data_IF_794706076092
#
_entry.id   IF_794706076092
#
_cell.length_a   1.000
_cell.length_b   1.000
_cell.length_c   1.000
_cell.angle_alpha   90.00
_cell.angle_beta   90.00
_cell.angle_gamma   90.00
#
_symmetry.space_group_name_H-M   'P 1'
#
loop_
_entity.id
_entity.type
_entity.pdbx_description
1 polymer ?
#
# COMPACT_ATOMS: atom_id res chain seq x y z
N UNK A 1 27.67 -5.11 -4.69
CA UNK A 1 28.44 -5.34 -5.64
C UNK A 1 27.21 -5.45 -6.88
N UNK A 2 26.03 -5.81 -6.90
CA UNK A 2 24.74 -6.11 -8.26
C UNK A 2 24.72 -4.65 -8.38
N UNK A 3 24.35 -3.47 -7.39
CA UNK A 3 24.06 -2.21 -7.79
C UNK A 3 25.35 -1.29 -8.68
N UNK A 4 26.48 -1.98 -8.92
CA UNK A 4 27.52 -1.55 -9.67
C UNK A 4 27.43 -1.74 -10.67
N UNK A 5 27.09 -3.05 -10.58
CA UNK A 5 26.56 -3.78 -11.79
C UNK A 5 25.49 -3.57 -12.79
N UNK A 6 24.38 -2.95 -12.08
CA UNK A 6 23.07 -2.15 -12.85
C UNK A 6 23.43 -1.40 -13.44
N UNK A 7 23.78 -0.43 -12.46
CA UNK A 7 24.64 1.59 -13.31
C UNK A 7 25.29 1.32 -13.91
N UNK A 8 26.29 0.70 -14.39
CA UNK A 8 27.34 0.07 -15.63
C UNK A 8 26.71 -0.70 -16.54
N UNK A 9 25.40 -1.09 -16.18
CA UNK A 9 24.75 -2.00 -17.46
C UNK A 9 25.53 -2.77 -18.31
N UNK A 10 26.20 -3.80 -16.80
CA UNK A 10 26.89 -4.76 -17.07
C UNK A 10 25.49 -6.15 -17.11
N UNK A 11 24.43 -6.09 -16.53
CA UNK A 11 23.83 -7.02 -15.78
C UNK A 11 23.91 -7.56 -17.22
N UNK A 12 23.38 -9.18 -17.46
CA UNK A 12 23.16 -9.82 -18.63
C UNK A 12 21.35 -9.85 -19.03
N UNK A 13 20.95 -8.44 -19.36
CA UNK A 13 19.73 -8.64 -19.74
C UNK A 13 19.91 -8.95 -21.09
N UNK A 14 18.73 -8.83 -21.94
CA UNK A 14 18.93 -9.71 -23.04
C UNK A 14 19.03 -8.53 -24.50
N UNK A 15 18.81 -7.34 -24.10
CA UNK A 15 19.41 -6.51 -24.89
C UNK A 15 21.30 -6.31 -24.87
N UNK A 16 21.66 -6.45 -23.92
CA UNK A 16 23.30 -6.48 -23.56
C UNK A 16 23.67 -8.05 -24.62
N UNK A 17 23.10 -9.28 -24.29
CA UNK A 17 23.35 -10.76 -24.40
C UNK A 17 23.54 -10.25 -26.09
N UNK A 18 22.03 -10.05 -26.47
CA UNK A 18 21.63 -9.97 -27.80
C UNK A 18 22.55 -8.87 -28.70
N UNK A 19 23.00 -8.18 -28.83
CA UNK A 19 24.64 -7.39 -28.88
C UNK A 19 25.75 -7.96 -29.17
N UNK A 20 26.14 -9.12 -27.91
CA UNK A 20 26.97 -9.69 -27.61
C UNK A 20 26.78 -11.60 -28.80
N UNK A 21 26.13 -11.35 -28.93
CA UNK A 21 25.46 -12.99 -29.71
C UNK A 21 25.36 -14.05 -28.80
N UNK A 22 24.73 -13.85 -28.05
CA UNK A 22 24.59 -14.58 -26.95
C UNK A 22 23.23 -14.83 -26.52
N UNK A 23 22.25 -14.20 -26.99
CA UNK A 23 20.61 -14.34 -27.06
C UNK A 23 20.15 -13.98 -28.52
N UNK A 24 18.79 -15.21 -28.79
CA UNK A 24 18.51 -15.15 -29.89
C UNK A 24 17.68 -13.67 -30.70
N UNK A 25 16.69 -13.12 -29.64
CA UNK A 25 15.95 -11.99 -29.52
C UNK A 25 16.23 -11.08 -28.24
N UNK A 26 16.42 -9.63 -28.22
CA UNK A 26 16.16 -8.80 -27.41
C UNK A 26 15.19 -8.61 -26.28
N UNK A 27 14.14 -9.02 -26.15
CA UNK A 27 12.52 -9.27 -25.71
C UNK A 27 12.81 -9.74 -24.26
N UNK A 28 11.87 -9.04 -23.52
CA UNK A 28 12.19 -9.32 -21.79
C UNK A 28 11.68 -11.21 -22.08
N UNK A 29 12.62 -11.94 -21.39
CA UNK A 29 11.95 -13.33 -20.72
C UNK A 29 10.59 -13.14 -19.89
N UNK A 30 10.09 -12.09 -19.51
CA UNK A 30 9.01 -12.36 -18.59
C UNK A 30 8.22 -11.91 -19.41
N UNK A 31 8.27 -10.60 -19.56
CA UNK A 31 6.61 -9.91 -20.38
C UNK A 31 6.64 -10.44 -21.56
N UNK A 32 7.83 -10.60 -22.38
CA UNK A 32 7.65 -10.62 -23.68
C UNK A 32 7.61 -9.62 -25.16
N UNK A 33 6.75 -8.59 -23.94
CA UNK A 33 6.37 -7.77 -24.68
C UNK A 33 7.45 -6.49 -25.43
N UNK A 34 7.98 -5.92 -24.44
CA UNK A 34 9.26 -5.05 -24.43
C UNK A 34 11.04 -5.58 -24.87
N UNK A 35 11.24 -4.87 -25.16
CA UNK A 35 13.06 -5.38 -25.07
C UNK A 35 13.37 -4.74 -23.63
N UNK A 36 14.40 -5.75 -23.43
CA UNK A 36 14.92 -6.18 -22.19
C UNK A 36 16.12 -5.30 -22.05
N UNK A 37 15.88 -3.93 -21.58
CA UNK A 37 17.15 -3.04 -20.86
C UNK A 37 17.01 -3.08 -19.60
N UNK A 38 17.77 -2.67 -18.96
CA UNK A 38 18.00 -2.54 -17.29
C UNK A 38 16.54 -1.81 -16.71
N UNK A 39 16.95 -0.55 -17.25
CA UNK A 39 15.33 -0.47 -16.70
C UNK A 39 14.05 -1.24 -17.09
N UNK A 40 13.65 -1.52 -18.02
CA UNK A 40 12.94 -2.98 -18.26
C UNK A 40 12.84 -3.57 -17.29
N UNK A 41 13.90 -4.48 -17.51
CA UNK A 41 14.24 -5.56 -16.12
C UNK A 41 13.94 -5.12 -15.09
N UNK A 42 14.47 -4.20 -14.80
CA UNK A 42 14.59 -4.09 -12.92
C UNK A 42 13.56 -2.94 -12.47
N UNK A 43 12.80 -2.16 -13.09
CA UNK A 43 11.82 -0.98 -12.57
C UNK A 43 10.60 -1.28 -13.88
N UNK A 44 10.28 -1.39 -15.48
CA UNK A 44 9.33 -1.31 -16.11
C UNK A 44 8.81 -2.27 -16.77
N UNK A 45 9.13 -3.19 -15.99
CA UNK A 45 8.55 -4.84 -16.77
C UNK A 45 7.07 -4.84 -15.95
N UNK A 46 6.31 -5.20 -16.43
CA UNK A 46 4.92 -5.57 -15.57
C UNK A 46 4.64 -5.61 -14.38
N UNK A 47 5.36 -7.32 -14.60
CA UNK A 47 6.33 -8.36 -13.26
C UNK A 47 6.74 -7.38 -12.36
N UNK A 48 7.87 -6.85 -12.60
CA UNK A 48 8.56 -5.95 -11.67
C UNK A 48 8.33 -4.92 -11.12
N UNK A 49 7.22 -4.17 -11.81
CA UNK A 49 6.84 -2.73 -11.64
C UNK A 49 5.56 -3.86 -10.29
N UNK A 50 4.58 -4.59 -10.35
CA UNK A 50 4.14 -5.34 -9.48
C UNK A 50 4.95 -5.51 -7.93
N UNK A 51 6.00 -5.87 -8.16
CA UNK A 51 6.87 -6.03 -7.04
C UNK A 51 7.23 -4.83 -6.13
N UNK A 52 7.85 -4.04 -7.16
CA UNK A 52 7.55 -2.80 -6.67
C UNK A 52 6.35 -2.06 -5.46
N UNK A 53 5.51 -2.10 -6.54
CA UNK A 53 4.43 -1.68 -5.62
C UNK A 53 3.63 -2.47 -4.60
N UNK A 54 4.11 -3.88 -4.67
CA UNK A 54 3.80 -4.73 -3.51
C UNK A 54 4.09 -4.57 -2.25
N UNK A 55 5.65 -4.43 -2.57
CA UNK A 55 6.90 -4.09 -1.55
C UNK A 55 6.88 -3.11 -0.66
N UNK A 56 7.55 -2.91 1.14
CA UNK A 56 7.14 -2.43 2.25
C UNK A 56 7.57 -0.52 1.03
N UNK A 57 8.41 -0.25 0.16
CA UNK A 57 8.42 0.75 -0.79
C UNK A 57 7.39 1.32 -1.16
N UNK A 58 6.16 0.62 -1.87
CA UNK A 58 5.11 0.95 -2.40
C UNK A 58 5.76 1.43 -3.83
N UNK A 59 6.72 1.45 -4.34
CA UNK A 59 6.90 2.57 -5.76
C UNK A 59 6.49 1.78 -6.84
N UNK A 60 5.80 2.61 -7.88
CA UNK A 60 5.24 2.20 -8.85
C UNK A 60 6.47 3.08 -10.28
N UNK A 61 7.44 2.62 -10.28
CA UNK A 61 8.20 2.60 -11.91
C UNK A 61 7.33 2.90 -13.09
N UNK A 62 7.29 4.43 -13.82
CA UNK A 62 6.79 4.30 -14.98
C UNK A 62 7.79 4.99 -16.06
N UNK A 63 7.22 4.66 -17.54
CA UNK A 63 8.40 5.30 -18.42
C UNK A 63 8.63 6.63 -18.37
N UNK A 64 7.51 7.87 -17.02
CA UNK A 64 7.80 8.99 -17.30
C UNK A 64 8.14 9.43 -16.28
N UNK A 65 8.77 8.41 -15.22
CA UNK A 65 9.39 8.37 -13.96
C UNK A 65 10.68 8.02 -13.76
N UNK A 66 11.02 7.04 -14.80
CA UNK A 66 12.12 6.62 -14.64
C UNK A 66 13.01 7.25 -16.40
N UNK A 67 13.95 7.85 -16.37
CA UNK A 67 14.84 7.92 -17.35
C UNK A 67 15.86 7.52 -17.65
N UNK A 68 16.49 7.16 -16.63
CA UNK A 68 17.76 6.36 -16.33
C UNK A 68 17.87 5.46 -15.03
N UNK A 69 18.36 4.44 -14.84
CA UNK A 69 18.40 3.16 -13.98
C UNK A 69 18.99 4.09 -12.31
N UNK A 70 19.93 4.75 -13.28
CA UNK A 70 21.33 5.15 -12.24
C UNK A 70 20.32 6.49 -11.71
N UNK A 71 19.95 7.44 -12.40
CA UNK A 71 18.80 8.69 -12.44
C UNK A 71 17.72 8.01 -11.10
N UNK A 72 16.94 7.32 -11.82
CA UNK A 72 15.92 6.83 -11.02
C UNK A 72 16.27 6.49 -9.45
N UNK A 73 17.58 5.77 -9.10
CA UNK A 73 18.29 5.08 -8.11
C UNK A 73 18.52 6.43 -7.18
N UNK A 74 18.92 7.29 -8.11
CA UNK A 74 19.44 8.53 -6.89
C UNK A 74 18.34 9.11 -6.56
N UNK A 75 17.51 10.07 -7.20
CA UNK A 75 16.38 10.24 -7.36
C UNK A 75 15.35 9.62 -5.62
N UNK A 76 15.28 8.30 -6.16
CA UNK A 76 14.39 7.48 -5.19
C UNK A 76 15.24 7.08 -3.86
N UNK A 77 16.53 7.05 -4.14
CA UNK A 77 17.40 6.89 -2.94
C UNK A 77 17.30 7.92 -1.92
N UNK A 78 17.62 8.83 -2.35
CA UNK A 78 17.46 10.59 -1.96
C UNK A 78 16.07 10.60 -0.89
N UNK A 79 14.92 10.47 -1.55
CA UNK A 79 13.93 10.17 -0.94
C UNK A 79 13.79 9.59 0.34
N UNK A 80 14.12 8.16 -0.05
CA UNK A 80 14.09 7.55 0.66
C UNK A 80 15.02 7.57 2.51
N UNK A 81 15.84 8.06 2.35
CA UNK A 81 16.82 8.39 3.40
C UNK A 81 16.52 8.99 4.55
N UNK A 82 15.09 9.69 4.24
CA UNK A 82 14.88 10.55 5.37
C UNK A 82 13.82 9.18 6.57
N UNK A 83 13.79 7.80 6.61
CA UNK A 83 13.11 7.15 7.34
C UNK A 83 13.30 5.63 7.23
N UNK A 84 14.18 5.07 6.35
CA UNK A 84 14.43 3.53 6.07
C UNK A 84 15.26 3.28 5.29
N UNK A 85 15.95 2.15 5.44
CA UNK A 85 17.25 1.56 5.49
C UNK A 85 17.70 0.57 4.59
N UNK A 86 18.31 0.08 3.87
CA UNK A 86 18.70 -0.90 2.67
C UNK A 86 17.26 -1.25 2.33
N UNK A 87 16.34 -1.06 2.16
CA UNK A 87 15.25 -2.12 1.29
C UNK A 87 14.80 -2.33 -0.05
N UNK A 88 15.18 -1.07 -0.93
CA UNK A 88 15.37 -0.76 -2.17
C UNK A 88 16.79 -2.34 -2.78
N UNK A 89 17.93 -2.49 -1.74
CA UNK A 89 18.75 -3.04 -2.34
C UNK A 89 18.18 -4.58 -1.95
N UNK A 90 17.34 -4.93 -1.14
CA UNK A 90 16.35 -5.95 -0.85
C UNK A 90 15.56 -6.70 -2.04
N UNK A 91 14.73 -5.73 -2.54
CA UNK A 91 13.59 -6.18 -3.44
C UNK A 91 14.67 -5.88 -4.57
N UNK A 92 15.81 -5.27 -5.05
CA UNK A 92 16.38 -5.22 -6.59
C UNK A 92 17.15 -6.67 -6.58
N UNK A 93 18.22 -7.38 -4.91
CA UNK A 93 18.35 -8.47 -5.76
C UNK A 93 17.48 -9.53 -5.13
N UNK A 94 16.34 -9.34 -4.64
CA UNK A 94 15.27 -10.58 -5.28
C UNK A 94 14.82 -10.54 -6.37
N UNK A 95 14.09 -9.24 -7.06
CA UNK A 95 13.92 -8.85 -8.27
C UNK A 95 15.22 -10.31 -9.16
N UNK A 96 16.71 -9.85 -9.24
CA UNK A 96 17.37 -10.21 -9.87
C UNK A 96 17.22 -11.76 -9.79
N UNK A 97 17.19 -11.98 -8.32
CA UNK A 97 17.41 -13.82 -8.06
C UNK A 97 16.19 -14.46 -8.87
N UNK A 98 14.93 -13.96 -8.91
CA UNK A 98 13.75 -14.65 -9.17
C UNK A 98 13.96 -14.62 -10.63
N UNK A 99 14.44 -13.60 -11.00
CA UNK A 99 14.28 -13.22 -12.84
C UNK A 99 15.30 -14.68 -13.23
N UNK A 100 16.52 -14.74 -12.53
CA UNK A 100 17.65 -15.94 -13.04
C UNK A 100 16.87 -17.29 -12.75
N UNK A 101 15.84 -17.27 -11.67
CA UNK A 101 15.48 -18.96 -11.53
C UNK A 101 14.64 -19.12 -12.48
N UNK A 102 14.16 -17.64 -12.96
CA UNK A 102 12.58 -17.83 -14.18
C UNK A 102 13.81 -18.57 -15.51
N UNK A 103 15.00 -17.57 -15.84
CA UNK A 103 15.53 -17.73 -17.29
C UNK A 103 15.77 -19.27 -16.94
N UNK A 104 16.76 -19.78 -15.92
CA UNK A 104 17.64 -20.54 -15.90
C UNK A 104 17.09 -22.14 -15.07
N UNK A 105 15.78 -21.71 -14.52
CA UNK A 105 14.99 -22.98 -13.89
C UNK A 105 13.70 -23.53 -14.09
N UNK A 106 13.09 -22.19 -15.53
CA UNK A 106 12.41 -22.23 -15.64
C UNK A 106 11.39 -22.25 -14.62
N UNK A 107 11.04 -21.59 -13.63
CA UNK A 107 10.46 -21.40 -12.45
C UNK A 107 9.15 -20.38 -12.88
N UNK A 108 7.99 -20.80 -12.32
CA UNK A 108 6.86 -19.80 -12.64
C UNK A 108 7.55 -18.98 -11.16
N UNK A 109 7.41 -17.26 -11.63
CA UNK A 109 7.91 -16.33 -10.75
C UNK A 109 6.45 -15.32 -10.65
N UNK A 110 6.84 -15.44 -9.23
CA UNK A 110 4.98 -14.79 -8.61
C UNK A 110 5.42 -13.20 -7.66
N UNK A 111 5.07 -12.41 -7.98
CA UNK A 111 5.36 -11.12 -7.62
C UNK A 111 5.42 -11.24 -5.79
N UNK A 112 4.33 -11.75 -5.67
CA UNK A 112 3.84 -11.97 -4.38
C UNK A 112 4.86 -12.65 -3.28
N UNK A 113 5.22 -13.77 -4.03
CA UNK A 113 6.35 -14.83 -3.59
C UNK A 113 8.20 -14.01 -3.15
N UNK A 114 7.81 -13.10 -4.35
CA UNK A 114 9.16 -12.26 -3.94
C UNK A 114 9.37 -11.09 -2.94
N UNK A 115 8.12 -10.57 -3.12
CA UNK A 115 7.92 -9.11 -1.97
C UNK A 115 7.62 -10.10 -0.75
N UNK A 116 7.50 -11.15 -0.31
CA UNK A 116 7.60 -12.29 1.01
C UNK A 116 9.11 -12.49 0.96
N UNK A 117 9.60 -12.67 0.01
CA UNK A 117 11.26 -13.23 0.20
C UNK A 117 11.93 -12.22 0.71
N UNK A 118 11.90 -11.03 -0.09
CA UNK A 118 12.22 -9.33 0.53
C UNK A 118 12.34 -8.91 1.68
N UNK A 119 10.98 -9.12 2.29
CA UNK A 119 10.90 -9.17 3.70
C UNK A 119 11.13 -10.08 4.57
N UNK A 120 11.63 -11.36 4.20
CA UNK A 120 11.53 -12.12 4.76
C UNK A 120 13.41 -12.21 5.30
N UNK A 121 14.12 -11.41 4.53
CA UNK A 121 15.31 -11.19 4.20
C UNK A 121 15.47 -10.15 4.75
N UNK A 122 14.68 -9.28 5.34
CA UNK A 122 14.52 -8.06 6.02
C UNK A 122 14.40 -8.57 7.69
N UNK A 123 13.79 -9.64 7.71
CA UNK A 123 13.27 -9.86 9.21
C UNK A 123 14.91 -11.14 9.76
N UNK A 124 15.09 -11.66 8.73
CA UNK A 124 16.50 -12.80 8.77
C UNK A 124 18.06 -11.96 9.03
N UNK A 125 18.26 -10.57 8.15
CA UNK A 125 19.36 -9.53 8.48
C UNK A 125 19.46 -9.16 9.95
N UNK A 126 17.95 -8.80 10.03
CA UNK A 126 17.86 -8.04 11.76
C UNK A 126 18.22 -9.20 12.62
N UNK A 127 17.78 -10.10 12.23
CA UNK A 127 18.06 -11.37 13.47
C UNK A 127 19.18 -11.69 13.44
N UNK A 128 20.32 -12.16 11.93
CA UNK A 128 21.74 -12.41 12.30
C UNK A 128 22.52 -11.20 12.52
N UNK A 129 22.08 -9.71 12.27
CA UNK A 129 22.97 -8.56 12.64
C UNK A 129 22.60 -8.62 14.50
N UNK A 130 21.61 -9.04 14.70
CA UNK A 130 21.40 -9.27 16.53
C UNK A 130 21.93 -10.16 17.17
N UNK A 131 22.22 -11.53 16.06
CA UNK A 131 22.55 -12.82 16.75
C UNK A 131 24.22 -12.77 16.39
N UNK A 132 24.89 -11.65 16.66
CA UNK A 132 26.19 -11.50 16.95
C UNK A 132 26.25 -11.54 18.28
N UNK A 133 25.46 -11.62 18.81
CA UNK A 133 25.62 -11.14 20.67
C UNK A 133 24.36 -12.16 20.91
N UNK A 134 24.48 -13.08 21.53
CA UNK A 134 23.63 -13.77 22.70
C UNK A 134 23.61 -14.90 21.74
N UNK A 135 24.03 -15.92 21.50
CA UNK A 135 24.29 -17.65 21.31
C UNK A 135 23.33 -18.05 22.94
N UNK A 136 22.34 -19.00 22.32
CA UNK A 136 21.91 -20.07 23.41
C UNK A 136 20.54 -19.34 24.07
N UNK A 137 19.29 -20.27 23.51
CA UNK A 137 18.32 -21.20 24.12
C UNK A 137 17.46 -21.35 23.14
N UNK A 138 16.70 -22.55 23.75
CA UNK A 138 16.49 -23.60 23.03
C UNK A 138 14.96 -23.45 22.20
N UNK A 139 14.84 -23.84 21.01
CA UNK A 139 14.08 -25.06 19.98
C UNK A 139 12.90 -24.97 21.18
N UNK A 140 11.56 -24.43 21.20
CA UNK A 140 9.99 -25.17 21.34
C UNK A 140 9.19 -23.89 20.91
N UNK A 141 8.44 -25.11 20.02
CA UNK A 141 6.92 -24.96 19.47
C UNK A 141 6.88 -24.00 18.38
N UNK A 142 6.86 -24.02 17.12
CA UNK A 142 6.31 -23.49 16.07
C UNK A 142 5.14 -24.11 15.67
N UNK A 143 3.77 -23.56 16.62
CA UNK A 143 2.51 -23.09 16.23
C UNK A 143 2.44 -22.26 15.72
N UNK A 144 2.02 -21.39 14.18
CA UNK A 144 2.27 -20.76 13.39
C UNK A 144 1.30 -19.83 13.72
N UNK A 145 1.35 -18.85 14.90
CA UNK A 145 1.12 -17.32 14.84
C UNK A 145 0.69 -17.21 13.67
N UNK A 146 -0.54 -16.68 13.41
CA UNK A 146 -1.48 -15.84 12.32
C UNK A 146 -0.94 -14.59 12.58
N UNK A 147 -0.10 -13.61 12.13
CA UNK A 147 -0.36 -11.97 12.50
C UNK A 147 -1.32 -11.69 11.96
N UNK A 148 -2.15 -11.45 12.94
CA UNK A 148 -3.16 -10.57 12.69
C UNK A 148 -3.29 -9.08 11.91
N UNK A 149 -3.42 -8.63 11.07
CA UNK A 149 -3.96 -7.99 10.08
C UNK A 149 -5.61 -6.37 11.03
N UNK A 150 -4.20 -5.69 11.60
CA UNK A 150 -5.58 -4.74 12.11
C UNK A 150 -4.89 -3.37 11.89
N UNK A 151 -5.44 -2.46 12.12
CA UNK A 151 -5.69 -0.44 11.96
C UNK A 151 -4.18 -0.18 12.66
N UNK A 152 -3.25 0.52 12.00
CA UNK A 152 -2.40 0.95 12.18
C UNK A 152 -1.93 2.74 12.81
N UNK A 153 -1.89 3.11 13.22
CA UNK A 153 -1.63 4.46 13.73
C UNK A 153 -0.79 5.06 12.64
N UNK A 154 -1.35 6.12 12.20
CA UNK A 154 -0.44 7.51 11.34
C UNK A 154 1.00 7.57 11.52
N UNK A 155 1.92 8.11 10.74
CA UNK A 155 3.11 9.05 11.73
C UNK A 155 2.80 10.13 12.29
N UNK A 156 3.42 10.34 12.88
CA UNK A 156 3.68 11.14 14.44
C UNK A 156 3.24 12.68 13.70
N UNK A 157 2.52 13.32 14.08
CA UNK A 157 1.82 14.47 13.82
C UNK A 157 1.31 14.37 11.75
N UNK A 158 0.31 12.97 11.56
CA UNK A 158 -0.16 13.12 10.77
C UNK A 158 -2.09 12.40 11.58
N UNK A 159 -2.78 12.94 10.57
CA UNK A 159 -4.33 12.67 10.59
C UNK A 159 -4.24 11.38 9.92
N UNK A 160 -5.24 10.58 9.71
CA UNK A 160 -5.41 8.84 8.76
C UNK A 160 -7.21 9.45 9.07
N UNK A 161 -7.58 9.47 7.88
CA UNK A 161 -9.11 9.38 7.36
C UNK A 161 -9.58 7.66 6.73
N UNK A 162 -9.77 6.80 7.50
CA UNK A 162 -10.80 5.84 6.90
C UNK A 162 -11.94 6.09 6.82
N UNK A 163 -12.50 5.56 5.08
CA UNK A 163 -13.33 5.37 4.66
C UNK A 163 -14.12 3.68 4.59
N UNK A 164 -15.65 4.19 4.39
CA UNK A 164 -15.93 2.70 3.60
C UNK A 164 -17.57 3.14 3.31
N UNK A 165 -18.16 2.31 2.68
CA UNK A 165 -19.34 2.27 2.31
C UNK A 165 -19.81 1.25 2.27
N UNK A 166 -21.47 1.04 3.02
CA UNK A 166 -22.53 -0.20 2.87
C UNK A 166 -23.60 0.39 1.77
N UNK A 167 -23.51 -0.79 1.17
CA UNK A 167 -24.31 -1.01 -0.30
C UNK A 167 -25.18 -1.83 -0.34
N UNK A 168 -26.95 -1.29 -0.64
CA UNK A 168 -27.59 -2.63 -0.53
C UNK A 168 -28.22 -2.57 -2.04
N UNK A 169 -28.00 -3.46 -2.87
CA UNK A 169 -28.28 -3.91 -4.41
C UNK A 169 -29.84 -3.27 -4.40
N UNK A 170 -30.97 -3.81 -4.11
CA UNK A 170 -31.97 -4.60 -4.19
C UNK A 170 -32.84 -3.06 -4.04
N UNK A 171 -32.53 -2.33 -3.00
CA UNK A 171 -32.96 -0.72 -2.71
C UNK A 171 -32.24 0.43 -3.49
N UNK A 172 -30.93 0.67 -3.96
CA UNK A 172 -30.42 1.44 -4.48
C UNK A 172 -29.71 1.74 -3.11
N UNK A 173 -30.44 1.79 -2.00
CA UNK A 173 -29.85 2.51 -0.52
C UNK A 173 -27.94 2.33 -0.50
N UNK A 174 -27.43 3.62 0.23
CA UNK A 174 -25.92 3.55 0.54
C UNK A 174 -26.40 4.09 1.46
N UNK A 175 -24.96 3.88 2.48
CA UNK A 175 -24.37 4.61 4.01
C UNK A 175 -22.96 5.01 3.33
N UNK A 176 -22.26 6.06 3.34
CA UNK A 176 -21.23 6.18 3.83
C UNK A 176 -20.62 6.49 5.03
N UNK A 177 -19.22 6.47 5.57
CA UNK A 177 -18.89 6.69 6.53
C UNK A 177 -17.37 7.33 6.95
N UNK A 178 -16.90 7.81 7.36
CA UNK A 178 -15.67 8.40 7.82
C UNK A 178 -15.19 8.58 8.80
N UNK A 179 -14.06 8.15 9.21
CA UNK A 179 -13.36 8.31 10.37
C UNK A 179 -12.24 8.89 10.49
N UNK A 180 -11.68 10.16 11.30
CA UNK A 180 -10.59 10.52 11.70
C UNK A 180 -9.70 10.72 12.25
N UNK A 181 -8.84 9.82 12.87
CA UNK A 181 -7.86 9.26 13.40
C UNK A 181 -6.67 10.41 13.48
N UNK A 182 -6.11 10.21 15.17
CA UNK A 182 -4.87 10.88 15.36
C UNK A 182 -3.63 9.70 15.57
N UNK A 183 -2.33 10.17 15.40
CA UNK A 183 -1.93 8.53 15.65
C UNK A 183 -1.59 7.88 17.18
N UNK A 184 -2.50 8.15 17.99
CA UNK A 184 -2.53 7.71 19.21
C UNK A 184 -3.80 7.05 18.85
N UNK A 185 -4.71 6.65 18.01
CA UNK A 185 -5.98 6.42 17.53
C UNK A 185 -7.09 7.19 17.78
N UNK A 186 -7.01 8.08 18.36
CA UNK A 186 -8.17 8.75 19.03
C UNK A 186 -8.53 9.19 18.08
N UNK A 187 -10.66 9.16 17.83
CA UNK A 187 -10.94 9.98 16.84
C UNK A 187 -11.00 11.29 17.26
N UNK A 188 -10.90 11.79 16.01
CA UNK A 188 -10.75 13.30 16.15
C UNK A 188 -12.12 14.02 15.72
N UNK A 189 -12.79 13.57 14.32
CA UNK A 189 -13.50 13.95 13.94
C UNK A 189 -14.59 12.91 12.94
N UNK A 190 -15.52 12.71 12.33
CA UNK A 190 -16.02 11.89 11.82
C UNK A 190 -17.50 12.42 11.24
N UNK A 191 -17.85 11.84 9.58
CA UNK A 191 -18.84 11.84 9.17
C UNK A 191 -20.12 10.25 8.66
N UNK A 192 -21.23 10.46 8.91
CA UNK A 192 -21.56 9.35 8.01
C UNK A 192 -22.93 9.99 7.19
N UNK A 193 -22.95 9.45 6.17
CA UNK A 193 -24.52 9.74 5.62
C UNK A 193 -24.90 8.47 4.93
N UNK A 194 -26.35 8.76 4.42
CA UNK A 194 -27.31 7.95 3.62
C UNK A 194 -27.69 8.52 2.14
N UNK A 195 -27.42 8.02 1.14
CA UNK A 195 -27.86 8.59 0.09
C UNK A 195 -28.20 6.99 -0.74
N UNK A 196 -28.25 7.52 -2.08
CA UNK A 196 -29.20 6.55 -3.03
C UNK A 196 -28.08 6.26 -4.19
N UNK A 197 -27.58 5.28 -4.73
CA UNK A 197 -27.09 4.98 -5.78
C UNK A 197 -26.52 3.83 -6.37
N UNK A 198 -26.44 3.30 -7.46
CA UNK A 198 -26.58 2.12 -8.46
C UNK A 198 -25.26 1.21 -8.43
N UNK A 199 -24.44 1.45 -7.63
CA UNK A 199 -23.09 0.52 -7.44
C UNK A 199 -22.53 0.66 -6.27
N UNK A 200 -21.86 -0.33 -6.08
CA UNK A 200 -21.15 -0.14 -4.49
C UNK A 200 -19.75 0.48 -4.91
N UNK A 201 -19.03 0.48 -6.45
CA UNK A 201 -17.94 1.36 -6.19
C UNK A 201 -17.97 2.67 -6.51
N UNK A 202 -19.28 3.35 -6.58
CA UNK A 202 -20.35 4.48 -6.46
C UNK A 202 -20.22 4.90 -4.66
N UNK A 203 -20.71 3.82 -4.13
CA UNK A 203 -20.88 3.96 -2.60
C UNK A 203 -19.51 4.25 -2.10
N UNK A 204 -18.45 3.98 -2.53
CA UNK A 204 -16.94 3.94 -1.68
C UNK A 204 -16.30 4.75 -2.05
N UNK A 205 -16.73 5.43 -4.01
CA UNK A 205 -16.07 6.63 -4.10
C UNK A 205 -16.91 7.74 -3.42
N UNK A 206 -18.07 7.81 -3.18
CA UNK A 206 -18.87 9.11 -2.30
C UNK A 206 -18.25 8.98 -1.01
N UNK A 207 -17.92 7.67 -0.15
CA UNK A 207 -17.46 7.79 1.23
C UNK A 207 -16.18 8.63 0.83
N UNK A 208 -15.18 8.21 -0.12
CA UNK A 208 -14.10 9.12 -0.18
C UNK A 208 -14.07 10.60 -0.47
N UNK A 209 -14.99 11.45 -1.50
CA UNK A 209 -15.54 12.28 -1.63
C UNK A 209 -15.58 13.17 -0.54
N UNK A 210 -16.63 12.23 0.47
CA UNK A 210 -17.42 12.83 1.50
C UNK A 210 -15.80 12.95 2.72
N UNK A 211 -14.97 12.44 2.33
CA UNK A 211 -13.71 12.26 3.39
C UNK A 211 -12.61 13.69 2.78
N UNK A 212 -12.71 13.65 1.85
CA UNK A 212 -11.80 14.76 1.25
C UNK A 212 -12.28 16.19 1.44
N UNK A 213 -13.92 16.31 1.27
CA UNK A 213 -14.95 17.55 1.65
C UNK A 213 -14.60 17.80 3.13
N UNK A 214 -14.69 16.75 3.90
CA UNK A 214 -14.37 17.28 5.30
C UNK A 214 -13.08 17.40 5.84
N UNK A 215 -12.11 17.19 5.53
CA UNK A 215 -10.67 17.13 5.67
C UNK A 215 -10.56 18.95 5.22
N UNK A 216 -11.14 19.39 3.80
CA UNK A 216 -10.73 20.58 3.84
C UNK A 216 -11.83 21.41 4.50
N UNK A 217 -12.75 21.06 4.64
CA UNK A 217 -13.97 22.09 5.59
C UNK A 217 -13.42 22.05 6.86
N UNK A 218 -12.66 21.77 7.72
CA UNK A 218 -12.16 21.55 8.94
C UNK A 218 -10.83 21.84 8.70
N UNK A 219 -9.49 22.34 7.73
CA UNK A 219 -8.30 23.14 7.31
C UNK A 219 -7.51 21.80 8.00
N UNK A 220 -8.40 20.57 7.90
CA UNK A 220 -7.03 19.09 8.21
C UNK A 220 -5.40 19.27 7.24
N UNK A 221 -4.86 20.12 7.47
CA UNK A 221 -3.40 19.59 6.75
C UNK A 221 -2.91 18.61 7.35
N UNK A 222 -2.29 17.48 6.50
CA UNK A 222 -1.41 16.48 6.47
C UNK A 222 -2.29 15.51 6.86
N UNK A 223 -3.09 15.05 6.26
CA UNK A 223 -4.01 13.66 6.73
C UNK A 223 -4.03 12.77 5.65
N UNK A 224 -3.69 12.04 5.71
CA UNK A 224 -3.68 10.50 4.77
C UNK A 224 -5.56 9.82 4.58
N UNK A 225 -6.01 9.57 3.83
CA UNK A 225 -6.88 8.79 3.50
C UNK A 225 -6.89 7.39 3.05
N UNK A 226 -7.81 6.59 3.87
CA UNK A 226 -7.17 5.33 3.60
C UNK A 226 -8.82 4.67 3.56
N UNK A 227 -8.57 3.85 2.42
CA UNK A 227 -9.87 3.25 1.80
C UNK A 227 -9.96 1.43 1.62
N UNK A 228 -10.78 0.51 1.39
CA UNK A 228 -10.16 -0.82 1.43
C UNK A 228 -10.75 -0.80 0.26
N UNK A 229 -11.19 -0.35 -0.55
CA UNK A 229 -11.52 -0.38 -2.26
C UNK A 229 -10.66 0.00 -3.06
N UNK A 230 -9.86 -1.42 -3.50
CA UNK A 230 -8.53 -1.47 -4.16
C UNK A 230 -8.81 -0.59 -5.89
N UNK A 231 -10.12 -0.87 -6.41
CA UNK A 231 -10.62 -0.84 -7.51
C UNK A 231 -10.35 0.93 -7.96
N UNK A 232 -10.77 1.56 -6.49
CA UNK A 232 -11.13 2.82 -6.61
C UNK A 232 -9.58 3.89 -6.15
N UNK A 233 -8.71 3.10 -6.01
CA UNK A 233 -7.50 3.61 -5.47
C UNK A 233 -6.54 3.91 -6.39
N UNK A 234 -6.90 2.50 -7.13
CA UNK A 234 -6.23 2.30 -8.67
C UNK A 234 -6.84 3.38 -9.55
N UNK A 235 -8.36 3.59 -9.74
CA UNK A 235 -8.81 4.54 -10.63
C UNK A 235 -8.25 6.00 -10.13
N UNK A 236 -8.10 6.42 -8.42
CA UNK A 236 -7.72 7.83 -8.03
C UNK A 236 -6.40 8.22 -9.08
N UNK A 237 -5.65 7.35 -7.92
CA UNK A 237 -3.62 7.23 -8.19
C UNK A 237 -3.57 7.22 -10.10
N UNK A 238 -4.31 6.29 -10.86
CA UNK A 238 -4.17 6.14 -12.37
C UNK A 238 -4.93 7.72 -13.20
N UNK A 239 -5.95 8.37 -12.49
CA UNK A 239 -6.05 9.15 -12.83
C UNK A 239 -7.51 8.59 -14.18
N UNK A 240 -7.99 7.62 -13.80
CA UNK A 240 -8.87 6.97 -14.99
C UNK A 240 -9.99 6.52 -14.04
N UNK A 241 -10.92 6.35 -15.14
CA UNK A 241 -12.48 6.65 -14.81
C UNK A 241 -12.93 5.17 -14.62
N UNK A 242 -13.48 5.04 -13.73
CA UNK A 242 -14.83 3.67 -13.77
C UNK A 242 -16.26 4.02 -13.94
N UNK A 243 -16.59 3.69 -14.98
CA UNK A 243 -18.01 4.10 -15.73
C UNK A 243 -18.89 4.62 -14.97
N UNK A 244 -19.32 3.53 -13.67
CA UNK A 244 -20.01 3.74 -12.92
C UNK A 244 -19.74 4.64 -11.41
N UNK A 245 -18.77 5.15 -11.50
CA UNK A 245 -18.32 6.27 -10.31
C UNK A 245 -17.70 7.62 -10.92
N UNK A 246 -17.52 7.18 -12.53
CA UNK A 246 -16.45 8.51 -12.92
C UNK A 246 -16.87 10.33 -12.90
N UNK A 247 -18.40 10.34 -12.78
CA UNK A 247 -18.44 12.08 -12.39
C UNK A 247 -17.60 12.35 -10.91
N UNK A 248 -18.34 11.12 -10.18
CA UNK A 248 -17.49 11.42 -8.34
C UNK A 248 -16.14 10.88 -8.45
N UNK A 249 -15.36 10.60 -9.48
CA UNK A 249 -13.96 10.14 -9.52
C UNK A 249 -13.88 11.58 -10.07
N UNK A 250 -13.86 12.10 -10.56
CA UNK A 250 -13.55 13.61 -11.59
C UNK A 250 -13.32 14.77 -10.36
N UNK A 251 -14.48 14.64 -9.36
CA UNK A 251 -14.50 15.43 -8.32
C UNK A 251 -13.58 14.73 -7.72
N UNK A 252 -13.11 13.86 -6.97
CA UNK A 252 -12.20 13.27 -5.99
C UNK A 252 -10.61 14.12 -6.73
N UNK A 253 -10.89 13.94 -8.02
CA UNK A 253 -9.55 14.13 -8.76
C UNK A 253 -9.62 15.58 -8.68
N UNK A 254 -10.04 16.84 -8.75
CA UNK A 254 -10.02 18.10 -8.46
C UNK A 254 -10.17 18.64 -6.91
N UNK A 255 -10.64 17.89 -6.14
CA UNK A 255 -10.36 17.91 -4.71
C UNK A 255 -8.80 17.63 -3.88
N UNK A 256 -8.40 16.71 -4.99
CA UNK A 256 -6.94 15.90 -4.27
C UNK A 256 -6.28 16.97 -4.99
N UNK A 257 -6.25 17.60 -6.45
CA UNK A 257 -5.37 18.84 -7.34
C UNK A 257 -5.10 20.20 -6.59
N UNK A 258 -6.42 20.39 -5.54
CA UNK A 258 -6.31 21.33 -4.49
C UNK A 258 -6.03 21.24 -3.31
N UNK A 259 -5.33 20.07 -2.80
CA UNK A 259 -4.83 19.61 -1.16
C UNK A 259 -3.78 18.69 -1.87
N UNK A 260 -2.46 18.86 -2.34
CA UNK A 260 -1.27 17.97 -2.01
C UNK A 260 -0.69 17.37 -1.42
N UNK A 261 -1.13 17.74 0.11
CA UNK A 261 -0.70 17.00 1.45
C UNK A 261 -1.49 15.86 1.52
N UNK A 262 -2.84 15.75 0.74
CA UNK A 262 -3.97 14.49 0.78
C UNK A 262 -3.19 13.31 0.00
N UNK A 263 -3.05 12.23 1.00
CA UNK A 263 -2.85 11.28 -0.35
C UNK A 263 -3.87 10.01 0.00
N UNK A 264 -4.31 9.27 -1.41
CA UNK A 264 -4.74 8.13 -1.05
C UNK A 264 -4.02 6.67 -1.12
N UNK A 265 -4.41 5.94 -0.13
CA UNK A 265 -3.86 4.88 0.20
C UNK A 265 -5.15 4.10 0.19
N UNK A 266 -4.96 2.39 -0.33
CA UNK A 266 -5.43 1.53 0.29
C UNK A 266 -5.00 0.74 1.33
N UNK A 267 -6.10 0.29 2.57
CA UNK A 267 -5.78 -0.86 3.38
C UNK A 267 -6.03 -2.17 3.69
N UNK A 268 -6.18 -2.99 4.00
CA UNK A 268 -6.43 -4.60 3.99
C UNK A 268 -8.69 -3.77 4.56
N UNK A 269 -9.04 -4.55 4.51
CA UNK A 269 -10.49 -4.27 5.24
C UNK A 269 -10.12 -4.74 6.15
N UNK A 270 -9.51 -6.01 7.17
CA UNK A 270 -9.14 -5.72 8.75
C UNK A 270 -8.37 -4.62 9.46
N UNK A 271 -7.62 -3.92 8.40
CA UNK A 271 -7.57 -2.77 9.04
C UNK A 271 -8.34 -1.36 8.65
N UNK A 272 -9.68 -1.60 8.40
CA UNK A 272 -10.33 -0.61 8.02
C UNK A 272 -12.44 -0.91 8.96
N UNK A 273 -12.17 -1.65 9.77
CA UNK A 273 -13.11 -2.15 10.74
C UNK A 273 -14.00 -1.27 11.06
N UNK A 274 -13.29 -0.28 11.71
CA UNK A 274 -14.49 0.63 12.16
C UNK A 274 -14.99 1.66 11.39
N UNK A 275 -14.53 2.52 10.25
CA UNK A 275 -15.05 2.98 9.07
C UNK A 275 -16.18 1.93 8.52
N UNK A 276 -16.08 0.71 8.52
CA UNK A 276 -16.78 -1.02 7.77
C UNK A 276 -18.49 -1.33 8.79
N UNK A 277 -17.86 -1.14 9.93
CA UNK A 277 -18.55 -0.55 11.53
C UNK A 277 -19.61 0.59 11.14
N UNK A 278 -19.08 1.53 10.60
CA UNK A 278 -19.75 3.14 10.79
C UNK A 278 -20.76 2.67 9.74
N UNK A 279 -20.43 2.69 8.08
CA UNK A 279 -21.07 2.57 6.95
C UNK A 279 -22.41 1.23 7.28
N UNK A 280 -22.30 0.27 8.00
CA UNK A 280 -23.20 -0.88 8.28
C UNK A 280 -24.33 -0.06 9.32
N UNK A 281 -23.94 1.14 10.54
CA UNK A 281 -24.61 1.02 11.33
C UNK A 281 -25.65 2.32 10.79
N UNK A 282 -25.19 3.38 9.74
CA UNK A 282 -25.37 4.35 9.19
C UNK A 282 -26.90 3.38 8.21
N UNK A 283 -26.42 2.22 7.40
CA UNK A 283 -27.06 1.69 6.73
C UNK A 283 -28.58 1.28 7.10
N UNK A 284 -28.22 0.63 8.34
CA UNK A 284 -29.27 0.19 9.20
C UNK A 284 -30.03 1.60 10.15
N UNK A 285 -29.76 3.22 10.22
CA UNK A 285 -30.54 3.54 11.17
C UNK A 285 -30.08 3.48 12.45
N UNK A 286 -28.91 2.69 12.46
CA UNK A 286 -28.43 2.24 14.05
C UNK A 286 -27.39 3.36 14.71
N UNK A 287 -27.72 4.48 14.05
CA UNK A 287 -26.04 5.35 14.27
C UNK A 287 -26.58 6.70 15.05
N UNK A 288 -26.19 7.32 16.00
CA UNK A 288 -27.10 8.65 16.63
C UNK A 288 -26.07 9.88 15.90
N UNK A 289 -26.63 11.17 15.53
CA UNK A 289 -25.86 11.94 14.74
C UNK A 289 -24.52 12.69 15.96
N UNK A 290 -24.66 12.37 17.13
CA UNK A 290 -23.59 12.53 17.95
C UNK A 290 -22.07 11.50 18.45
N UNK A 291 -22.57 10.48 17.60
CA UNK A 291 -21.52 8.81 17.90
C UNK A 291 -20.02 9.61 17.90
N UNK A 292 -19.18 10.48 17.61
CA UNK A 292 -18.05 11.11 18.07
C UNK A 292 -17.92 10.77 19.18
N UNK A 293 -18.66 11.21 20.17
CA UNK A 293 -18.68 12.23 21.57
C UNK A 293 -19.09 10.78 22.80
N UNK A 294 -19.91 9.96 21.65
CA UNK A 294 -20.40 8.82 22.36
C UNK A 294 -20.62 7.49 21.61
N UNK A 295 -19.17 7.20 21.18
CA UNK A 295 -19.49 6.09 19.90
C UNK A 295 -20.33 4.99 20.39
N UNK A 296 -21.13 3.94 20.11
CA UNK A 296 -21.32 2.72 19.81
C UNK A 296 -20.44 2.03 20.68
N UNK A 297 -20.89 1.16 21.44
CA UNK A 297 -20.32 0.19 21.95
C UNK A 297 -19.30 -1.18 21.25
N UNK A 298 -19.71 -1.42 19.99
CA UNK A 298 -19.01 -2.02 19.05
C UNK A 298 -17.62 -1.19 18.50
N UNK A 299 -17.89 0.25 18.43
CA UNK A 299 -16.82 1.09 17.94
C UNK A 299 -15.65 1.24 18.87
N UNK A 300 -16.27 1.13 20.28
CA UNK A 300 -15.33 1.49 21.37
C UNK A 300 -14.65 0.13 21.37
N UNK A 301 -15.02 -0.85 21.31
CA UNK A 301 -14.56 -2.31 21.53
C UNK A 301 -13.47 -2.47 20.55
N UNK A 302 -13.74 -2.23 19.43
CA UNK A 302 -13.21 -2.42 18.27
C UNK A 302 -11.82 -1.04 18.60
N UNK A 303 -11.94 -0.24 18.83
CA UNK A 303 -10.63 0.64 18.67
C UNK A 303 -9.97 0.62 20.01
N UNK A 304 -10.43 0.25 20.86
CA UNK A 304 -10.10 -0.42 22.68
C UNK A 304 -8.68 -1.73 21.94
N UNK A 305 -9.40 -2.62 20.71
CA UNK A 305 -8.57 -3.74 20.36
C UNK A 305 -7.56 -3.21 19.15
N UNK A 306 -7.88 -2.76 18.66
CA UNK A 306 -6.80 -1.84 17.45
C UNK A 306 -5.87 -1.28 18.42
N UNK A 307 -5.89 -0.02 19.17
CA UNK A 307 -5.17 0.28 20.24
C UNK A 307 -4.21 -0.80 21.31
N UNK A 308 -4.99 -1.91 21.63
CA UNK A 308 -4.06 -2.57 22.41
C UNK A 308 -3.19 -3.17 21.19
N UNK A 309 -3.52 -3.90 20.09
CA UNK A 309 -2.62 -4.04 19.21
C UNK A 309 -1.55 -3.77 18.80
N UNK A 310 -1.56 -2.23 18.14
CA UNK A 310 -1.16 -0.93 18.06
C UNK A 310 0.23 -0.63 19.18
N UNK A 311 -0.30 -1.10 20.45
CA UNK A 311 1.11 -0.73 21.95
C UNK A 311 1.69 -2.31 21.33
N UNK A 312 1.28 -3.57 20.89
CA UNK A 312 1.54 -4.49 21.21
C UNK A 312 2.98 -4.70 20.32
N UNK A 313 2.79 -3.79 18.89
CA UNK A 313 3.40 -3.74 17.85
C UNK A 313 4.58 -2.67 18.21
N UNK A 314 4.27 -1.85 19.31
CA UNK A 314 5.25 -0.72 19.20
C UNK A 314 6.63 -1.05 20.23
N UNK A 315 5.69 -1.76 21.15
CA UNK A 315 6.66 -2.08 22.32
C UNK A 315 7.17 -3.36 21.75
N UNK A 316 7.18 -4.08 20.53
CA UNK A 316 7.95 -5.01 20.22
C UNK A 316 9.05 -4.58 19.31
N UNK A 317 8.77 -3.11 18.77
CA UNK A 317 10.11 -2.45 18.19
C UNK A 317 11.06 -1.48 19.54
N UNK A 318 10.37 -1.16 20.66
CA UNK A 318 11.20 -0.40 21.35
C UNK A 318 12.59 -1.43 22.30
N UNK A 319 11.48 -2.64 22.27
CA UNK A 319 12.85 -3.51 22.71
C UNK A 319 13.32 -4.17 22.21
N UNK A 320 13.88 -3.63 20.59
CA UNK A 320 14.58 -4.09 19.71
C UNK A 320 16.09 -3.23 19.63
#
# INVERSE_FOLDING_TARGET
MFFWKAVHRILPVNVNLYQRRCAVKPSCSICQAENETVEHALLLCPWTRAVWFGSSLQIAPTANNVSSFEKWMMDTVWKIKRGTGKEHDRILCNLESARNQHIYQQIRINPKQVIINAEQLATEYHNTTRSRSTDNISRADRSGEKKMITWRPSPQNKLKANTDAAFHKESGTAAAAVVVRDWQGKIITGTTSRFITTSAIAAEAQAYREALILIRNLQMDNCIIETDCLPLVQAIKARMPIAEADAIIRDILQLLDEAPDVGATWTPREGNNVAHQLAAMAAGNEIKRQWIFDPPNQIRNTIRTEAGFAILQHNQQIHK
#
